data_IF_076464251622
#
_entry.id   IF_076464251622
#
_cell.length_a   1.000
_cell.length_b   1.000
_cell.length_c   1.000
_cell.angle_alpha   90.00
_cell.angle_beta   90.00
_cell.angle_gamma   90.00
#
_symmetry.space_group_name_H-M   'P 1'
#
loop_
_entity.id
_entity.type
_entity.pdbx_description
1 polymer ?
#
# COMPACT_ATOMS: atom_id res chain seq x y z
N UNK A 1 34.34 -43.31 19.92
CA UNK A 1 33.69 -43.05 18.79
C UNK A 1 33.74 -41.77 19.14
N UNK A 2 33.48 -41.16 19.86
CA UNK A 2 32.99 -39.81 20.00
C UNK A 2 33.66 -38.34 19.32
N UNK A 3 35.25 -38.67 19.16
CA UNK A 3 36.17 -37.63 18.84
C UNK A 3 36.17 -37.78 17.39
N UNK A 4 36.34 -38.48 16.65
CA UNK A 4 35.57 -38.64 15.22
C UNK A 4 34.50 -37.79 14.79
N UNK A 5 33.55 -38.22 15.49
CA UNK A 5 32.44 -37.23 15.36
C UNK A 5 32.72 -35.22 15.22
N UNK A 6 33.23 -35.33 16.57
CA UNK A 6 33.30 -33.57 16.83
C UNK A 6 34.23 -33.05 15.51
N UNK A 7 34.87 -33.91 15.52
CA UNK A 7 36.31 -33.46 14.19
C UNK A 7 35.85 -33.62 12.55
N UNK A 8 34.50 -34.14 12.48
CA UNK A 8 33.72 -34.10 10.99
C UNK A 8 32.75 -33.13 11.13
N UNK A 9 32.09 -32.75 12.24
CA UNK A 9 31.37 -31.51 12.47
C UNK A 9 32.10 -30.35 12.39
N UNK A 10 33.54 -30.32 12.77
CA UNK A 10 34.06 -28.90 12.94
C UNK A 10 34.63 -28.30 11.23
N UNK A 11 35.03 -29.79 10.61
CA UNK A 11 34.85 -29.38 8.92
C UNK A 11 33.76 -29.30 8.06
N UNK A 12 32.94 -29.79 8.41
CA UNK A 12 31.57 -29.34 7.58
C UNK A 12 31.08 -27.99 8.35
N UNK A 13 31.39 -27.60 9.22
CA UNK A 13 31.45 -25.86 9.77
C UNK A 13 32.36 -24.75 8.36
N UNK A 14 33.30 -25.61 8.80
CA UNK A 14 34.70 -24.92 8.33
C UNK A 14 34.49 -24.26 6.62
N UNK A 15 33.63 -25.92 5.89
CA UNK A 15 33.45 -25.78 4.53
C UNK A 15 32.69 -24.96 4.00
N UNK A 16 31.47 -24.72 5.02
CA UNK A 16 30.17 -23.75 4.63
C UNK A 16 30.54 -22.40 5.32
N UNK A 17 31.37 -22.52 6.01
CA UNK A 17 32.12 -21.13 5.73
C UNK A 17 32.70 -20.42 4.35
N UNK A 18 33.55 -21.40 4.13
CA UNK A 18 34.38 -21.18 3.01
C UNK A 18 33.33 -20.98 1.53
N UNK A 19 32.47 -21.27 1.08
CA UNK A 19 31.33 -21.75 0.12
C UNK A 19 30.16 -19.66 0.66
N UNK A 20 30.26 -19.96 1.90
CA UNK A 20 29.52 -18.45 2.12
C UNK A 20 30.56 -16.69 1.71
N UNK A 21 31.67 -17.28 1.71
CA UNK A 21 32.89 -16.06 0.96
C UNK A 21 32.86 -15.73 -0.28
N UNK A 22 32.32 -16.55 -1.24
CA UNK A 22 32.73 -15.95 -2.60
C UNK A 22 31.66 -15.17 -3.56
N UNK A 23 31.06 -14.54 -2.59
CA UNK A 23 29.78 -13.59 -2.81
C UNK A 23 30.97 -12.13 -2.26
N UNK A 24 31.23 -11.73 -2.64
CA UNK A 24 31.42 -9.82 -2.56
C UNK A 24 32.30 -9.26 -4.06
N UNK A 25 31.62 -9.11 -4.49
CA UNK A 25 31.64 -7.60 -5.81
C UNK A 25 33.37 -7.82 -6.43
N UNK A 26 33.20 -7.39 -7.89
CA UNK A 26 33.65 -6.51 -9.06
C UNK A 26 33.20 -6.70 -9.98
N UNK A 27 32.71 -5.27 -10.07
CA UNK A 27 32.43 -4.34 -11.52
C UNK A 27 31.49 -4.80 -12.24
N UNK A 28 30.54 -4.12 -12.74
CA UNK A 28 30.01 -3.61 -14.00
C UNK A 28 28.98 -4.22 -15.16
N UNK A 29 27.62 -4.34 -14.93
CA UNK A 29 26.70 -3.61 -15.60
C UNK A 29 25.73 -3.48 -15.07
N UNK A 30 25.00 -2.41 -15.73
CA UNK A 30 23.61 -1.90 -15.36
C UNK A 30 22.73 -2.69 -16.30
N UNK A 31 22.71 -4.15 -15.37
CA UNK A 31 21.14 -4.70 -15.89
C UNK A 31 20.05 -4.04 -15.65
N UNK A 32 19.12 -3.47 -15.78
CA UNK A 32 17.85 -2.99 -15.58
C UNK A 32 16.53 -4.07 -14.97
N UNK A 33 16.79 -4.47 -14.29
CA UNK A 33 15.92 -5.87 -14.17
C UNK A 33 14.65 -4.91 -14.01
N UNK A 34 13.91 -4.81 -14.60
CA UNK A 34 12.78 -4.55 -15.49
C UNK A 34 11.96 -6.08 -14.75
N UNK A 35 11.39 -5.86 -13.19
CA UNK A 35 10.79 -6.35 -12.79
C UNK A 35 9.37 -6.38 -13.58
N UNK A 36 8.77 -7.58 -14.49
CA UNK A 36 7.87 -7.45 -15.19
C UNK A 36 6.73 -7.94 -14.53
N UNK A 37 6.54 -6.97 -13.20
CA UNK A 37 4.96 -6.77 -12.77
C UNK A 37 4.20 -6.81 -14.10
N UNK A 38 2.71 -7.27 -13.98
CA UNK A 38 1.78 -7.38 -14.88
C UNK A 38 1.55 -5.64 -14.89
N UNK A 39 2.17 -4.92 -15.92
CA UNK A 39 1.47 -3.49 -16.76
C UNK A 39 -0.38 -3.50 -16.81
N UNK A 40 -1.31 -3.64 -15.61
CA UNK A 40 -2.35 -3.11 -16.02
C UNK A 40 -2.86 -2.06 -16.87
N UNK A 41 -3.35 -2.03 -17.61
CA UNK A 41 -4.29 -0.81 -18.39
C UNK A 41 -3.82 0.36 -17.87
N UNK A 42 -2.71 1.37 -18.26
CA UNK A 42 -2.23 2.90 -17.51
C UNK A 42 -3.11 3.73 -17.26
N UNK A 43 -4.55 3.20 -17.86
CA UNK A 43 -5.84 3.83 -17.56
C UNK A 43 -5.88 4.53 -16.53
N UNK A 44 -6.26 3.65 -15.48
CA UNK A 44 -6.74 3.54 -13.65
C UNK A 44 -5.94 4.46 -13.18
N UNK A 45 -4.87 4.59 -13.37
CA UNK A 45 -3.96 5.62 -12.26
C UNK A 45 -4.30 6.74 -12.83
N UNK A 46 -4.50 7.68 -13.98
CA UNK A 46 -5.32 8.78 -14.16
C UNK A 46 -4.05 9.76 -13.38
N UNK A 47 -3.09 9.92 -14.03
CA UNK A 47 -1.74 10.74 -12.66
C UNK A 47 -1.45 10.45 -11.67
N UNK A 48 -2.53 9.62 -10.71
CA UNK A 48 -2.16 9.61 -9.05
C UNK A 48 -1.12 8.53 -8.71
N UNK A 49 -0.64 7.69 -10.19
CA UNK A 49 0.65 7.23 -9.44
C UNK A 49 1.06 5.34 -10.67
N UNK A 50 1.31 5.45 -11.69
CA UNK A 50 1.19 4.78 -12.83
C UNK A 50 2.22 3.76 -12.51
N UNK A 51 2.84 3.58 -11.51
CA UNK A 51 3.40 2.42 -10.86
C UNK A 51 2.46 1.45 -9.96
N UNK A 52 1.72 2.06 -9.24
CA UNK A 52 0.49 1.04 -8.62
C UNK A 52 -0.69 0.07 -9.40
N UNK A 53 -0.83 -0.89 -8.84
CA UNK A 53 -1.98 -1.75 -9.38
C UNK A 53 -3.20 -0.62 -8.71
N UNK A 54 -4.26 -0.33 -9.46
CA UNK A 54 -5.37 -0.22 -9.30
C UNK A 54 -6.23 -0.78 -9.39
N UNK A 55 -6.93 -0.97 -8.57
CA UNK A 55 -8.30 -1.42 -9.00
C UNK A 55 -9.62 -0.97 -9.29
N UNK A 56 -10.14 -1.82 -10.14
CA UNK A 56 -11.54 -1.41 -10.59
C UNK A 56 -12.72 -0.92 -10.26
N UNK A 57 -12.77 -1.49 -9.04
CA UNK A 57 -14.19 -1.25 -8.11
C UNK A 57 -14.00 -1.50 -6.68
N UNK A 58 -14.90 -0.90 -5.91
CA UNK A 58 -14.97 -0.93 -4.58
C UNK A 58 -14.89 -2.36 -4.21
N UNK A 59 -15.66 -3.24 -4.51
CA UNK A 59 -15.70 -4.68 -4.19
C UNK A 59 -14.26 -5.36 -3.82
N UNK A 60 -13.98 -5.29 -5.03
CA UNK A 60 -12.69 -6.06 -5.78
C UNK A 60 -11.25 -5.16 -4.53
N UNK A 61 -11.71 -4.25 -4.43
CA UNK A 61 -11.02 -3.46 -3.33
C UNK A 61 -11.35 -4.08 -2.21
N UNK A 62 -12.19 -4.17 -1.33
CA UNK A 62 -12.44 -4.52 0.04
C UNK A 62 -11.93 -6.19 -0.09
N UNK A 63 -12.18 -6.90 -1.44
CA UNK A 63 -12.15 -7.99 -0.54
C UNK A 63 -10.31 -8.24 -1.04
N UNK A 64 -9.90 -7.74 -1.66
CA UNK A 64 -7.88 -7.24 -1.33
C UNK A 64 -7.79 -6.95 -0.64
N UNK A 65 -8.00 -5.99 0.09
CA UNK A 65 -8.11 -5.65 1.72
C UNK A 65 -8.07 -6.00 2.74
N UNK A 66 -9.21 -6.96 2.65
CA UNK A 66 -9.44 -8.13 3.65
C UNK A 66 -8.93 -9.79 3.58
N UNK A 67 -8.52 -10.16 2.33
CA UNK A 67 -7.52 -11.14 1.99
C UNK A 67 -5.97 -10.93 1.96
N UNK A 68 -5.82 -9.38 2.02
CA UNK A 68 -4.20 -9.35 2.33
C UNK A 68 -3.78 -8.62 3.55
N UNK A 69 -4.93 -8.77 4.25
CA UNK A 69 -4.92 -7.92 5.62
C UNK A 69 -4.26 -6.27 6.28
N UNK A 70 -4.72 -5.23 4.44
CA UNK A 70 -4.24 -4.22 4.30
C UNK A 70 -4.73 -3.22 4.11
N UNK A 71 -4.66 -2.06 4.87
CA UNK A 71 -5.92 -1.32 4.43
C UNK A 71 -6.41 -0.65 3.02
N UNK A 72 -6.96 -0.40 2.55
CA UNK A 72 -7.81 0.36 1.36
C UNK A 72 -7.48 2.34 1.45
N UNK A 73 -6.94 2.49 0.19
CA UNK A 73 -6.79 3.61 0.92
C UNK A 73 -7.90 4.07 -0.97
N UNK A 74 -8.99 4.92 -0.67
CA UNK A 74 -9.85 5.36 -1.88
C UNK A 74 -9.76 7.14 -1.90
N UNK A 75 -9.34 7.21 -3.37
CA UNK A 75 -9.09 8.45 -3.90
C UNK A 75 -10.59 8.46 -4.71
N UNK A 76 -11.70 9.55 -4.10
CA UNK A 76 -12.54 10.22 -4.75
C UNK A 76 -12.26 11.32 -5.93
N UNK A 77 -11.62 11.63 -7.05
CA UNK A 77 -11.77 12.40 -7.96
C UNK A 77 -12.56 13.11 -9.25
N UNK A 78 -12.30 13.98 -9.81
CA UNK A 78 -12.41 14.22 -11.23
C UNK A 78 -11.88 14.43 -12.02
N UNK A 79 -11.80 13.54 -12.94
CA UNK A 79 -10.95 14.29 -13.93
C UNK A 79 -11.40 15.43 -14.68
N UNK A 80 -12.73 15.83 -15.29
CA UNK A 80 -13.01 16.75 -16.16
C UNK A 80 -14.50 16.64 -15.99
N UNK A 81 -15.06 17.79 -16.05
CA UNK A 81 -16.49 18.30 -16.37
C UNK A 81 -17.61 18.05 -14.43
N UNK A 82 -17.83 19.46 -14.15
CA UNK A 82 -19.00 19.43 -13.50
C UNK A 82 -20.25 18.33 -13.32
N UNK A 83 -20.89 17.76 -14.61
CA UNK A 83 -21.79 17.01 -14.67
C UNK A 83 -21.72 15.86 -14.88
N UNK A 84 -20.48 15.39 -14.28
CA UNK A 84 -20.40 13.65 -14.05
C UNK A 84 -20.39 13.48 -12.85
N UNK A 85 -21.40 13.65 -12.37
CA UNK A 85 -22.04 12.71 -10.81
C UNK A 85 -21.74 11.55 -10.60
N UNK A 86 -20.02 11.73 -9.93
CA UNK A 86 -19.42 10.52 -9.19
C UNK A 86 -20.11 10.56 -8.13
N UNK A 87 -21.66 9.60 -8.20
CA UNK A 87 -22.51 8.96 -7.20
C UNK A 87 -21.38 7.77 -6.49
N UNK A 88 -20.61 7.83 -5.49
CA UNK A 88 -20.73 6.72 -4.73
C UNK A 88 -22.09 6.57 -4.01
N UNK A 89 -22.08 4.84 -4.86
CA UNK A 89 -23.25 4.60 -4.15
C UNK A 89 -23.52 4.23 -3.05
N UNK A 90 -22.02 4.20 -2.18
CA UNK A 90 -22.27 3.56 -0.66
C UNK A 90 -21.89 5.26 -0.19
N UNK A 91 -23.21 5.83 1.09
CA UNK A 91 -22.89 6.64 2.11
C UNK A 91 -22.16 6.95 2.42
N UNK A 92 -21.06 5.96 3.54
CA UNK A 92 -20.23 5.37 4.12
C UNK A 92 -18.95 6.17 3.54
N UNK A 93 -19.42 6.07 2.21
CA UNK A 93 -17.95 6.84 1.46
C UNK A 93 -17.82 8.54 1.09
N UNK A 94 -18.92 8.90 1.52
CA UNK A 94 -19.32 10.93 1.79
C UNK A 94 -20.18 11.22 2.82
N UNK A 95 -19.48 10.59 3.76
CA UNK A 95 -20.15 11.23 4.90
C UNK A 95 -20.27 12.80 5.84
N UNK A 96 -19.71 13.29 5.28
CA UNK A 96 -19.37 14.84 5.24
C UNK A 96 -19.47 15.72 3.82
N UNK A 97 -20.44 15.09 2.79
CA UNK A 97 -21.34 15.40 1.47
C UNK A 97 -20.48 15.16 0.08
N UNK A 98 -20.42 15.72 -1.06
CA UNK A 98 -20.06 15.41 -2.07
C UNK A 98 -19.33 16.11 -2.80
N UNK A 99 -17.82 16.34 -2.00
CA UNK A 99 -17.00 17.37 -2.77
C UNK A 99 -15.79 16.58 -3.04
N UNK A 100 -15.19 16.72 -4.11
CA UNK A 100 -13.97 16.36 -4.32
C UNK A 100 -12.61 17.52 -4.46
N UNK A 101 -11.36 17.33 -4.06
CA UNK A 101 -11.01 16.14 -4.32
C UNK A 101 -11.27 15.17 -2.62
N UNK A 102 -10.96 13.92 -2.47
CA UNK A 102 -11.98 13.55 -1.33
C UNK A 102 -11.02 11.73 -0.93
N UNK A 103 -10.24 11.66 -0.11
CA UNK A 103 -9.19 10.44 0.43
C UNK A 103 -9.66 9.89 1.60
N UNK A 104 -10.18 8.83 1.55
CA UNK A 104 -10.81 8.03 2.49
C UNK A 104 -9.45 6.58 3.19
N UNK A 105 -9.37 6.14 4.19
CA UNK A 105 -9.27 5.05 4.68
C UNK A 105 -9.88 3.99 5.05
N UNK A 106 -10.30 2.60 4.54
CA UNK A 106 -11.16 1.63 5.49
C UNK A 106 -10.40 0.53 5.86
N UNK A 107 -10.25 0.37 6.93
CA UNK A 107 -9.78 -0.76 7.62
C UNK A 107 -10.24 -2.58 7.31
N UNK A 108 -8.96 -3.18 7.03
CA UNK A 108 -9.59 -4.95 6.57
C UNK A 108 -10.37 -5.18 7.60
N UNK A 109 -11.29 -4.82 8.99
CA UNK A 109 -12.50 -5.13 9.19
C UNK A 109 -13.65 -4.32 8.08
N UNK A 110 -13.47 -3.55 7.21
CA UNK A 110 -14.67 -3.12 6.43
C UNK A 110 -15.12 -2.26 6.67
N UNK A 111 -14.40 -1.45 7.96
CA UNK A 111 -14.73 -0.14 8.61
C UNK A 111 -14.07 0.74 8.06
N UNK A 112 -15.10 1.75 7.75
CA UNK A 112 -14.27 3.54 7.10
C UNK A 112 -13.56 4.08 8.42
N UNK A 113 -12.47 4.52 8.43
CA UNK A 113 -11.97 4.99 9.10
C UNK A 113 -11.70 6.41 9.87
N UNK A 114 -13.11 6.95 9.96
CA UNK A 114 -13.09 8.30 10.68
C UNK A 114 -12.95 9.32 11.14
N UNK A 115 -11.66 8.56 12.10
CA UNK A 115 -10.93 9.05 12.76
C UNK A 115 -9.50 9.54 11.93
N UNK A 116 -9.31 9.56 10.83
CA UNK A 116 -8.42 10.36 10.02
C UNK A 116 -8.94 10.96 8.92
N UNK A 117 -8.99 12.16 9.30
CA UNK A 117 -9.08 13.64 9.03
C UNK A 117 -8.37 14.58 8.54
N UNK A 118 -8.63 15.26 7.33
CA UNK A 118 -7.63 16.24 7.02
C UNK A 118 -7.47 17.45 8.06
N UNK A 119 -7.11 18.77 7.41
CA UNK A 119 -7.25 20.39 8.06
C UNK A 119 -8.52 20.59 8.26
N UNK A 120 -9.28 20.62 7.38
CA UNK A 120 -10.67 21.37 6.99
C UNK A 120 -11.64 21.09 7.74
N UNK A 121 -12.19 21.60 8.82
CA UNK A 121 -13.27 21.27 9.72
C UNK A 121 -14.43 20.90 8.72
N UNK A 122 -15.10 21.46 7.29
CA UNK A 122 -16.07 21.97 6.47
C UNK A 122 -15.92 20.79 5.62
N UNK A 123 -14.65 19.99 5.25
CA UNK A 123 -14.20 18.95 4.38
C UNK A 123 -12.98 18.20 4.71
N UNK A 124 -13.68 17.38 5.73
CA UNK A 124 -12.70 16.58 6.76
C UNK A 124 -12.22 15.54 6.05
N UNK A 125 -12.05 14.89 4.89
CA UNK A 125 -11.25 14.21 4.08
C UNK A 125 -11.15 15.21 3.00
N UNK A 126 -10.28 16.51 2.62
CA UNK A 126 -10.20 17.16 1.57
C UNK A 126 -8.50 17.21 2.14
N UNK A 127 -7.31 17.42 1.40
CA UNK A 127 -6.02 17.65 1.23
C UNK A 127 -5.62 18.54 0.14
N UNK A 128 -5.07 19.38 0.19
CA UNK A 128 -4.45 19.95 -0.50
C UNK A 128 -2.86 19.92 -0.73
N UNK A 129 -2.16 20.30 -1.88
CA UNK A 129 -1.16 20.13 -2.17
C UNK A 129 0.01 20.42 -0.73
N UNK A 130 -0.36 21.30 0.06
CA UNK A 130 0.62 21.75 1.05
C UNK A 130 0.43 20.74 2.37
N UNK A 131 -1.00 19.52 2.31
CA UNK A 131 -1.07 19.27 3.48
C UNK A 131 -0.32 17.39 3.14
N UNK A 132 0.61 17.61 1.76
CA UNK A 132 1.25 16.06 1.66
C UNK A 132 1.86 15.63 3.00
N UNK A 133 2.26 16.43 3.60
CA UNK A 133 2.56 16.02 5.17
C UNK A 133 2.09 14.86 5.93
N UNK A 134 0.82 15.58 6.40
CA UNK A 134 -0.05 15.35 7.11
C UNK A 134 -1.17 14.28 6.27
N UNK A 135 -1.33 14.21 4.83
CA UNK A 135 -1.75 12.69 4.63
C UNK A 135 -0.86 11.64 4.68
N UNK A 136 0.38 12.01 4.36
CA UNK A 136 1.26 10.76 4.59
C UNK A 136 1.09 10.10 6.20
N UNK A 137 1.22 11.25 6.75
CA UNK A 137 0.82 10.68 8.74
C UNK A 137 0.02 10.32 8.96
N UNK A 138 -1.22 10.88 7.82
CA UNK A 138 -2.74 10.01 8.53
C UNK A 138 -2.53 8.48 7.29
N UNK A 139 -1.85 8.01 6.39
CA UNK A 139 -1.26 6.87 5.89
C UNK A 139 -0.85 6.04 6.64
N UNK A 140 0.57 7.22 7.56
CA UNK A 140 1.51 5.81 8.79
C UNK A 140 0.03 5.40 9.52
N UNK A 141 -1.03 6.44 9.92
CA UNK A 141 -2.02 6.04 10.39
C UNK A 141 -3.02 5.01 10.39
N UNK A 142 -3.21 5.17 9.16
CA UNK A 142 -4.40 4.01 8.63
C UNK A 142 -3.65 2.51 8.61
N UNK A 143 -2.07 2.60 8.27
CA UNK A 143 -1.48 1.16 8.65
C UNK A 143 -1.50 0.67 10.17
N UNK A 144 -2.28 1.32 10.83
CA UNK A 144 -2.81 0.59 12.51
C UNK A 144 -3.76 0.17 12.54
N UNK A 145 -3.61 -0.86 12.38
CA UNK A 145 -5.15 -1.33 12.16
C UNK A 145 -5.93 -1.17 13.70
N UNK A 146 -7.44 -1.57 13.13
CA UNK A 146 -8.38 -1.30 14.39
C UNK A 146 -7.84 -2.29 15.09
N UNK A 147 -7.88 -2.60 16.16
CA UNK A 147 -8.19 -3.82 17.51
C UNK A 147 -9.26 -4.35 17.39
N UNK A 148 -9.34 -5.90 16.06
CA UNK A 148 -9.99 -6.64 16.88
C UNK A 148 -10.89 -7.07 18.22
N UNK A 149 -12.00 -6.43 18.74
CA UNK A 149 -12.15 -7.10 20.08
C UNK A 149 -12.58 -8.52 19.52
N UNK A 150 -12.24 -9.68 20.73
CA UNK A 150 -12.26 -10.72 20.33
C UNK A 150 -12.54 -11.28 21.89
#
# INVERSE_FOLDING_TARGET
>A
MEKISVSAFLLLVALSYTLAKDTTVKSGAKKDTKESRPKLPQTLSRGWGDQLIWTQTYEEALYKSKSSNKPLMIIHHLDECPHSQYETTDKHLSPDGQYVPRILFVDPSLTVRADITGRYSNRLYAYEPSDTALLLDNMKKALKLLKTEL
#
